data_IF_426134800492
#
_entry.id   IF_426134800492
#
_cell.length_a   1.000
_cell.length_b   1.000
_cell.length_c   1.000
_cell.angle_alpha   90.00
_cell.angle_beta   90.00
_cell.angle_gamma   90.00
#
_symmetry.space_group_name_H-M   'P 1'
#
loop_
_entity.id
_entity.type
_entity.pdbx_description
1 polymer ?
2 non-polymer ?
3 non-polymer ?
4 water ?
#
# COMPACT_ATOMS: atom_id res chain seq x y z
N UNK A 32 26.14 28.43 -23.23
CA UNK A 32 26.01 27.16 -22.50
C UNK A 32 24.88 26.34 -23.13
N UNK A 33 24.60 25.18 -22.53
CA UNK A 33 23.37 24.45 -22.80
C UNK A 33 22.25 24.89 -21.86
N UNK A 34 22.03 26.21 -21.87
CA UNK A 34 20.76 26.76 -21.40
C UNK A 34 19.62 26.34 -22.32
N UNK A 35 19.93 26.01 -23.58
CA UNK A 35 18.95 25.48 -24.53
C UNK A 35 18.16 24.35 -23.91
N UNK A 36 18.84 23.48 -23.16
CA UNK A 36 18.19 22.35 -22.55
C UNK A 36 17.02 22.80 -21.67
N UNK A 37 17.21 23.86 -20.90
CA UNK A 37 16.13 24.30 -20.02
C UNK A 37 14.93 24.75 -20.85
N UNK A 38 15.18 25.61 -21.85
CA UNK A 38 14.11 26.11 -22.71
C UNK A 38 13.22 24.97 -23.24
N UNK A 39 13.84 23.99 -23.90
CA UNK A 39 13.05 22.89 -24.43
C UNK A 39 12.22 22.22 -23.34
N UNK A 40 12.78 22.08 -22.15
CA UNK A 40 12.04 21.37 -21.12
C UNK A 40 10.93 22.25 -20.54
N UNK A 41 11.20 23.55 -20.42
CA UNK A 41 10.15 24.50 -20.04
C UNK A 41 9.01 24.46 -21.03
N UNK A 42 9.34 24.56 -22.33
CA UNK A 42 8.33 24.47 -23.39
C UNK A 42 7.43 23.26 -23.18
N UNK A 43 8.04 22.10 -22.94
CA UNK A 43 7.26 20.88 -22.85
C UNK A 43 6.36 20.91 -21.63
N UNK A 44 6.90 21.33 -20.49
CA UNK A 44 6.05 21.53 -19.31
C UNK A 44 4.87 22.43 -19.67
N UNK A 45 5.19 23.62 -20.20
CA UNK A 45 4.14 24.55 -20.60
C UNK A 45 3.14 23.89 -21.52
N UNK A 46 3.65 23.18 -22.54
CA UNK A 46 2.78 22.42 -23.41
C UNK A 46 1.94 21.44 -22.62
N UNK A 47 2.59 20.51 -21.91
CA UNK A 47 1.83 19.47 -21.21
C UNK A 47 0.87 20.05 -20.20
N UNK A 48 1.19 21.22 -19.64
CA UNK A 48 0.28 21.88 -18.73
C UNK A 48 -1.02 22.24 -19.44
N UNK A 49 -0.90 22.97 -20.56
CA UNK A 49 -2.05 23.34 -21.40
C UNK A 49 -2.90 22.13 -21.75
N UNK A 50 -2.30 21.02 -22.07
CA UNK A 50 -3.14 19.89 -22.33
C UNK A 50 -3.86 19.49 -21.12
N UNK A 51 -3.17 19.39 -20.00
CA UNK A 51 -3.83 18.88 -18.82
C UNK A 51 -5.00 19.78 -18.45
N UNK A 52 -4.82 21.08 -18.56
CA UNK A 52 -5.86 22.02 -18.17
C UNK A 52 -7.01 22.16 -19.20
N UNK A 53 -7.19 21.24 -20.18
CA UNK A 53 -8.47 21.21 -20.90
C UNK A 53 -8.90 19.80 -21.30
N UNK A 54 -8.41 18.77 -20.62
CA UNK A 54 -8.99 17.45 -20.71
C UNK A 54 -10.07 17.25 -19.66
N UNK A 55 -10.68 16.08 -19.70
CA UNK A 55 -11.68 15.73 -18.69
C UNK A 55 -11.27 14.43 -18.00
N UNK A 56 -12.24 13.71 -17.44
CA UNK A 56 -11.95 12.55 -16.61
C UNK A 56 -11.59 11.27 -17.33
N UNK A 61 -5.34 10.60 -15.42
CA UNK A 61 -5.27 10.24 -16.83
C UNK A 61 -3.90 10.60 -17.41
N UNK A 62 -3.65 10.17 -18.66
CA UNK A 62 -2.35 10.30 -19.32
C UNK A 62 -1.85 11.73 -19.31
N UNK A 63 -2.77 12.69 -19.43
CA UNK A 63 -2.38 14.09 -19.43
C UNK A 63 -1.60 14.44 -18.17
N UNK A 64 -2.21 14.16 -17.00
CA UNK A 64 -1.61 14.53 -15.73
C UNK A 64 -0.24 13.87 -15.55
N UNK A 65 -0.15 12.57 -15.82
CA UNK A 65 1.12 11.87 -15.64
C UNK A 65 2.18 12.47 -16.54
N UNK A 66 1.83 12.75 -17.79
CA UNK A 66 2.81 13.29 -18.71
C UNK A 66 3.35 14.62 -18.21
N UNK A 67 2.47 15.48 -17.68
CA UNK A 67 2.93 16.78 -17.19
C UNK A 67 3.82 16.63 -15.96
N UNK A 68 3.43 15.74 -15.04
CA UNK A 68 4.28 15.50 -13.88
C UNK A 68 5.63 14.97 -14.33
N UNK A 69 5.64 14.21 -15.43
CA UNK A 69 6.90 13.70 -15.97
C UNK A 69 7.72 14.83 -16.57
N UNK A 70 7.10 15.68 -17.41
CA UNK A 70 7.87 16.77 -17.98
C UNK A 70 8.31 17.76 -16.92
N UNK A 71 7.53 17.88 -15.83
CA UNK A 71 7.96 18.72 -14.71
C UNK A 71 9.22 18.18 -14.07
N UNK A 72 9.31 16.85 -13.90
CA UNK A 72 10.51 16.27 -13.32
C UNK A 72 11.72 16.45 -14.24
N UNK A 73 11.54 16.23 -15.55
CA UNK A 73 12.65 16.37 -16.48
C UNK A 73 13.34 17.71 -16.30
N UNK A 74 12.53 18.76 -16.15
CA UNK A 74 13.04 20.11 -15.96
C UNK A 74 13.97 20.19 -14.75
N UNK A 75 13.49 19.75 -13.58
CA UNK A 75 14.35 19.74 -12.40
C UNK A 75 15.66 19.04 -12.72
N UNK A 76 15.57 17.84 -13.31
CA UNK A 76 16.78 17.09 -13.62
C UNK A 76 17.65 17.86 -14.59
N UNK A 77 17.04 18.43 -15.63
CA UNK A 77 17.82 19.15 -16.63
C UNK A 77 18.48 20.39 -16.06
N UNK A 78 17.76 21.14 -15.23
CA UNK A 78 18.33 22.30 -14.55
C UNK A 78 19.59 21.91 -13.79
N UNK A 79 19.51 20.80 -13.04
CA UNK A 79 20.64 20.41 -12.19
C UNK A 79 21.78 19.85 -13.02
N UNK A 80 21.48 19.05 -14.02
CA UNK A 80 22.52 18.47 -14.82
C UNK A 80 22.81 17.08 -14.34
N UNK A 81 23.29 16.23 -15.24
CA UNK A 81 23.39 14.81 -14.92
C UNK A 81 24.21 14.52 -13.67
N UNK A 82 25.39 15.13 -13.53
CA UNK A 82 26.26 14.84 -12.39
C UNK A 82 25.61 15.34 -11.09
N UNK A 83 25.25 16.63 -10.96
CA UNK A 83 24.57 17.04 -9.72
C UNK A 83 23.28 16.29 -9.42
N UNK A 84 22.59 15.80 -10.44
CA UNK A 84 21.34 15.11 -10.16
C UNK A 84 21.58 13.74 -9.53
N UNK A 85 22.76 13.15 -9.76
CA UNK A 85 23.07 11.85 -9.18
C UNK A 85 23.12 11.95 -7.66
N UNK A 86 23.49 13.12 -7.15
CA UNK A 86 23.43 13.45 -5.74
C UNK A 86 22.02 13.51 -5.19
N UNK A 87 20.98 13.37 -6.02
CA UNK A 87 19.63 13.42 -5.47
C UNK A 87 19.35 12.24 -4.55
N UNK A 88 20.07 11.11 -4.71
CA UNK A 88 19.80 9.95 -3.86
C UNK A 88 20.19 10.24 -2.43
N UNK A 89 21.34 10.86 -2.24
CA UNK A 89 21.75 11.30 -0.91
C UNK A 89 20.80 12.34 -0.32
N UNK A 90 20.47 13.38 -1.07
CA UNK A 90 19.48 14.33 -0.58
C UNK A 90 18.20 13.63 -0.19
N UNK A 91 17.72 12.73 -1.04
CA UNK A 91 16.44 12.07 -0.79
C UNK A 91 16.49 11.29 0.49
N UNK A 92 17.65 10.68 0.78
CA UNK A 92 17.78 9.79 1.94
C UNK A 92 17.65 10.57 3.23
N UNK A 93 18.48 11.61 3.42
CA UNK A 93 18.37 12.41 4.64
C UNK A 93 16.97 13.01 4.78
N UNK A 94 16.35 13.43 3.69
CA UNK A 94 15.00 13.99 3.81
C UNK A 94 14.03 12.96 4.40
N UNK A 95 14.13 11.70 3.97
CA UNK A 95 13.23 10.68 4.51
C UNK A 95 13.59 10.39 5.95
N UNK A 96 14.89 10.32 6.22
CA UNK A 96 15.34 10.19 7.59
C UNK A 96 14.77 11.30 8.47
N UNK A 97 15.01 12.55 8.07
CA UNK A 97 14.64 13.66 8.93
C UNK A 97 13.14 13.79 9.08
N UNK A 98 12.38 13.57 8.01
CA UNK A 98 10.93 13.53 8.12
C UNK A 98 10.47 12.49 9.13
N UNK A 99 11.09 11.29 9.07
CA UNK A 99 10.74 10.20 9.97
C UNK A 99 11.04 10.57 11.42
N UNK A 100 12.26 11.04 11.69
CA UNK A 100 12.56 11.51 13.04
C UNK A 100 11.56 12.55 13.50
N UNK A 101 11.36 13.62 12.70
CA UNK A 101 10.49 14.70 13.12
C UNK A 101 9.08 14.20 13.43
N UNK A 102 8.57 13.31 12.59
CA UNK A 102 7.22 12.85 12.82
C UNK A 102 7.14 12.00 14.08
N UNK A 103 8.14 11.14 14.29
CA UNK A 103 8.14 10.29 15.48
C UNK A 103 8.30 11.13 16.75
N UNK A 104 9.24 12.09 16.73
CA UNK A 104 9.51 12.97 17.88
C UNK A 104 8.36 13.90 18.25
N UNK A 105 7.24 13.83 17.55
CA UNK A 105 6.09 14.66 17.88
C UNK A 105 6.14 16.09 17.37
N UNK A 106 7.02 16.39 16.42
CA UNK A 106 7.16 17.75 15.93
C UNK A 106 5.96 18.14 15.08
N UNK A 107 5.51 17.25 14.20
CA UNK A 107 4.33 17.54 13.39
C UNK A 107 3.12 17.88 14.25
N UNK A 108 2.97 17.23 15.40
CA UNK A 108 1.81 17.48 16.23
C UNK A 108 1.98 18.69 17.13
N UNK A 109 3.21 19.07 17.46
CA UNK A 109 3.42 20.24 18.32
C UNK A 109 3.24 21.54 17.56
N UNK A 110 3.51 21.54 16.26
CA UNK A 110 3.49 22.73 15.44
C UNK A 110 2.07 23.11 15.08
N UNK A 111 1.80 24.41 15.09
CA UNK A 111 0.44 24.89 14.80
C UNK A 111 0.10 24.70 13.33
N UNK A 112 -1.10 24.16 13.10
CA UNK A 112 -1.69 24.07 11.79
C UNK A 112 -2.05 25.48 11.28
N UNK A 113 -2.30 25.56 9.98
CA UNK A 113 -2.66 26.81 9.34
C UNK A 113 -1.51 27.74 9.04
N UNK A 114 -0.27 27.30 9.24
CA UNK A 114 0.86 28.10 8.85
C UNK A 114 1.34 29.11 9.86
N UNK A 115 0.76 29.13 11.06
CA UNK A 115 1.36 29.88 12.15
C UNK A 115 2.74 29.31 12.46
N UNK A 116 3.69 30.19 12.80
CA UNK A 116 5.07 29.76 13.00
C UNK A 116 5.32 29.29 14.45
N UNK A 117 6.51 28.73 14.67
CA UNK A 117 6.96 28.26 15.97
C UNK A 117 8.47 28.16 15.92
N UNK A 118 9.09 28.37 17.07
CA UNK A 118 10.53 28.46 17.04
C UNK A 118 11.13 27.09 17.26
N UNK A 119 12.40 26.96 16.85
CA UNK A 119 13.19 25.83 17.30
C UNK A 119 13.03 25.65 18.81
N UNK A 120 13.17 26.76 19.56
CA UNK A 120 13.11 26.65 21.02
C UNK A 120 11.75 26.19 21.49
N UNK A 121 10.67 26.79 20.99
CA UNK A 121 9.35 26.38 21.49
C UNK A 121 9.03 24.94 21.09
N UNK A 122 9.51 24.50 19.93
CA UNK A 122 9.29 23.13 19.50
C UNK A 122 10.04 22.17 20.40
N UNK A 123 11.35 22.36 20.53
CA UNK A 123 12.15 21.53 21.41
C UNK A 123 11.52 21.43 22.79
N UNK A 124 11.02 22.56 23.29
CA UNK A 124 10.37 22.62 24.58
C UNK A 124 9.21 21.63 24.67
N UNK A 125 8.38 21.55 23.64
CA UNK A 125 7.18 20.74 23.78
C UNK A 125 7.39 19.27 23.46
N UNK A 126 8.49 18.93 22.78
CA UNK A 126 8.76 17.55 22.41
C UNK A 126 9.96 16.96 23.12
N UNK A 127 10.85 17.78 23.65
CA UNK A 127 12.08 17.23 24.17
C UNK A 127 12.98 16.63 23.14
N UNK A 128 12.91 17.09 21.89
CA UNK A 128 13.93 16.72 20.93
C UNK A 128 14.99 17.80 20.93
N UNK A 129 16.26 17.39 20.90
CA UNK A 129 17.37 18.31 21.02
C UNK A 129 17.27 19.45 20.03
N UNK A 130 17.10 20.68 20.55
CA UNK A 130 16.97 21.87 19.68
C UNK A 130 18.08 21.95 18.63
N UNK A 131 19.30 21.54 18.98
CA UNK A 131 20.35 21.47 17.98
C UNK A 131 20.10 20.43 16.91
N UNK A 132 19.66 19.22 17.30
CA UNK A 132 19.28 18.23 16.30
C UNK A 132 18.13 18.77 15.43
N UNK A 133 17.07 19.26 16.09
CA UNK A 133 15.91 19.78 15.37
C UNK A 133 16.30 20.82 14.32
N UNK A 134 17.18 21.75 14.67
CA UNK A 134 17.58 22.77 13.71
C UNK A 134 18.19 22.12 12.48
N UNK A 135 19.13 21.20 12.69
CA UNK A 135 19.79 20.52 11.59
C UNK A 135 18.80 19.75 10.74
N UNK A 136 17.94 18.98 11.41
CA UNK A 136 16.94 18.20 10.72
C UNK A 136 16.05 19.09 9.86
N UNK A 137 15.69 20.27 10.38
CA UNK A 137 14.76 21.14 9.64
C UNK A 137 15.31 21.53 8.27
N UNK A 138 16.64 21.68 8.15
CA UNK A 138 17.26 22.07 6.89
C UNK A 138 16.94 21.11 5.76
N UNK A 139 16.59 19.87 6.08
CA UNK A 139 16.27 18.90 5.05
C UNK A 139 14.86 19.06 4.53
N UNK A 140 13.99 19.75 5.28
CA UNK A 140 12.58 19.80 4.93
C UNK A 140 12.05 21.24 4.84
N UNK A 141 12.95 22.23 4.73
CA UNK A 141 12.43 23.55 4.40
C UNK A 141 12.70 23.91 2.93
N UNK A 142 13.94 23.73 2.39
CA UNK A 142 14.26 24.38 1.11
C UNK A 142 13.26 24.08 0.01
N UNK A 143 12.80 22.85 0.01
CA UNK A 143 11.67 22.33 -0.75
C UNK A 143 10.77 21.46 0.08
N UNK A 144 11.29 20.81 1.15
CA UNK A 144 10.56 19.89 1.98
C UNK A 144 9.23 20.51 2.35
N UNK A 145 8.31 19.71 2.86
CA UNK A 145 6.94 20.21 3.10
C UNK A 145 6.82 21.26 4.22
N UNK A 146 7.90 21.75 4.82
CA UNK A 146 7.80 22.80 5.81
C UNK A 146 8.23 24.12 5.21
N UNK A 147 7.89 25.20 5.92
CA UNK A 147 8.35 26.52 5.52
C UNK A 147 9.25 27.11 6.60
N UNK A 148 10.44 27.56 6.18
CA UNK A 148 11.39 28.24 7.06
C UNK A 148 11.05 29.73 7.04
N UNK A 149 10.20 30.14 7.98
CA UNK A 149 9.76 31.53 8.08
C UNK A 149 10.94 32.46 8.36
N UNK A 150 11.76 32.11 9.34
CA UNK A 150 12.98 32.84 9.65
C UNK A 150 13.87 31.97 10.50
N UNK A 151 15.01 32.54 10.90
CA UNK A 151 16.01 31.86 11.74
C UNK A 151 15.37 31.15 12.95
N UNK A 152 15.57 29.82 13.00
CA UNK A 152 14.97 28.93 14.00
C UNK A 152 13.46 29.11 14.11
N UNK A 153 12.81 29.41 13.00
CA UNK A 153 11.39 29.69 12.97
C UNK A 153 10.77 28.99 11.77
N UNK A 154 9.81 28.11 12.03
CA UNK A 154 9.32 27.17 11.02
C UNK A 154 7.80 27.18 11.07
N UNK A 155 7.19 26.76 9.96
CA UNK A 155 5.73 26.72 9.89
C UNK A 155 5.28 25.50 9.10
N UNK A 156 4.08 25.03 9.45
CA UNK A 156 3.37 24.03 8.66
C UNK A 156 2.89 24.61 7.33
N UNK A 157 2.86 23.75 6.34
CA UNK A 157 2.16 24.00 5.06
C UNK A 157 1.23 22.81 4.85
N UNK A 158 0.30 22.92 3.89
CA UNK A 158 -0.62 21.78 3.68
C UNK A 158 0.11 20.51 3.31
N UNK A 159 1.33 20.61 2.78
CA UNK A 159 2.06 19.41 2.38
C UNK A 159 2.65 18.67 3.58
N UNK A 160 3.13 19.41 4.59
CA UNK A 160 3.50 18.77 5.85
C UNK A 160 2.26 18.33 6.63
N UNK A 161 1.21 19.13 6.65
CA UNK A 161 0.03 18.71 7.39
C UNK A 161 -0.60 17.45 6.80
N UNK A 162 -0.31 17.13 5.53
CA UNK A 162 -0.87 15.93 4.92
C UNK A 162 -0.39 14.67 5.63
N UNK A 163 0.81 14.74 6.20
CA UNK A 163 1.35 13.65 7.00
C UNK A 163 0.54 13.36 8.25
N UNK A 164 -0.41 14.23 8.59
CA UNK A 164 -1.24 14.04 9.78
C UNK A 164 -2.59 13.43 9.46
N UNK A 165 -2.84 13.07 8.20
CA UNK A 165 -4.13 12.51 7.83
C UNK A 165 -4.13 11.00 8.02
N UNK A 166 -5.35 10.43 8.13
CA UNK A 166 -5.51 9.01 8.40
C UNK A 166 -4.67 8.15 7.46
N UNK A 167 -4.78 8.40 6.15
CA UNK A 167 -4.03 7.59 5.19
C UNK A 167 -2.53 7.68 5.44
N UNK A 168 -1.98 8.89 5.44
CA UNK A 168 -0.54 9.03 5.59
C UNK A 168 -0.10 8.68 7.01
N UNK A 169 -0.84 9.16 8.01
CA UNK A 169 -0.40 8.95 9.38
C UNK A 169 -0.50 7.49 9.81
N UNK A 170 -1.36 6.69 9.16
CA UNK A 170 -1.43 5.27 9.46
C UNK A 170 -0.35 4.50 8.73
N UNK A 171 -0.08 4.95 7.51
CA UNK A 171 0.84 4.29 6.59
C UNK A 171 2.30 4.62 6.88
N UNK A 172 2.63 5.91 6.94
CA UNK A 172 4.03 6.35 6.90
C UNK A 172 4.89 5.87 8.05
N UNK A 173 4.43 5.89 9.31
CA UNK A 173 5.32 5.46 10.40
C UNK A 173 5.74 4.01 10.31
N UNK A 174 4.75 3.13 10.11
CA UNK A 174 5.02 1.70 9.94
C UNK A 174 6.08 1.48 8.87
N UNK A 175 5.91 2.16 7.73
CA UNK A 175 6.84 1.96 6.64
C UNK A 175 8.23 2.40 7.04
N UNK A 176 8.34 3.53 7.72
CA UNK A 176 9.64 4.09 7.99
C UNK A 176 10.32 3.36 9.13
N UNK A 177 9.55 2.90 10.11
CA UNK A 177 10.13 2.12 11.20
C UNK A 177 10.52 0.72 10.73
N UNK A 178 9.62 0.04 10.04
CA UNK A 178 9.82 -1.37 9.75
C UNK A 178 10.23 -1.70 8.31
N UNK A 179 9.87 -0.91 7.31
CA UNK A 179 10.10 -1.34 5.93
C UNK A 179 11.28 -0.65 5.24
N UNK A 180 11.56 0.62 5.55
CA UNK A 180 12.52 1.36 4.75
C UNK A 180 13.90 0.73 4.82
N UNK A 181 14.41 0.51 6.03
CA UNK A 181 15.70 -0.10 6.24
C UNK A 181 15.93 -1.40 5.49
N UNK A 182 14.93 -2.29 5.53
CA UNK A 182 14.97 -3.48 4.66
C UNK A 182 15.07 -3.18 3.17
N UNK A 183 14.20 -2.31 2.64
CA UNK A 183 14.28 -1.96 1.23
C UNK A 183 15.69 -1.50 0.88
N UNK A 184 16.32 -0.76 1.79
CA UNK A 184 17.68 -0.30 1.53
C UNK A 184 18.67 -1.44 1.51
N UNK A 185 18.36 -2.53 2.21
CA UNK A 185 19.26 -3.67 2.31
C UNK A 185 18.97 -4.74 1.25
N UNK A 186 18.01 -4.51 0.35
CA UNK A 186 17.84 -5.41 -0.79
C UNK A 186 19.19 -5.73 -1.42
N UNK A 187 19.99 -4.70 -1.71
CA UNK A 187 21.29 -4.92 -2.32
C UNK A 187 22.12 -5.90 -1.51
N UNK A 188 22.12 -5.75 -0.18
CA UNK A 188 22.95 -6.59 0.68
C UNK A 188 22.52 -8.05 0.63
N UNK A 189 21.22 -8.29 0.75
CA UNK A 189 20.68 -9.64 0.67
C UNK A 189 21.03 -10.31 -0.65
N UNK A 190 20.70 -9.68 -1.79
CA UNK A 190 21.00 -10.33 -3.05
C UNK A 190 22.52 -10.48 -3.27
N UNK A 191 23.33 -9.64 -2.61
CA UNK A 191 24.76 -9.82 -2.77
C UNK A 191 25.24 -11.09 -2.08
N UNK A 192 24.55 -11.46 -1.00
CA UNK A 192 24.84 -12.71 -0.32
C UNK A 192 24.64 -13.92 -1.22
N UNK A 193 23.88 -13.78 -2.29
CA UNK A 193 23.58 -14.88 -3.18
C UNK A 193 24.15 -14.63 -4.57
N UNK A 194 25.13 -13.73 -4.65
CA UNK A 194 25.72 -13.32 -5.92
C UNK A 194 24.62 -12.97 -6.93
N UNK A 195 23.71 -12.11 -6.47
CA UNK A 195 22.60 -11.53 -7.22
C UNK A 195 21.58 -12.55 -7.69
N UNK A 196 21.70 -13.80 -7.26
CA UNK A 196 20.64 -14.75 -7.48
C UNK A 196 19.43 -14.40 -6.61
N UNK A 197 18.27 -14.88 -7.01
CA UNK A 197 17.03 -14.54 -6.31
C UNK A 197 16.78 -15.56 -5.21
N UNK A 198 17.34 -15.28 -4.04
CA UNK A 198 17.12 -16.18 -2.91
C UNK A 198 15.89 -15.83 -2.12
N UNK A 199 15.15 -14.81 -2.54
CA UNK A 199 14.14 -14.24 -1.66
C UNK A 199 13.08 -15.28 -1.37
N UNK A 200 12.73 -15.42 -0.08
CA UNK A 200 11.55 -16.14 0.32
C UNK A 200 10.82 -15.33 1.37
N UNK A 201 9.59 -15.75 1.66
CA UNK A 201 8.75 -15.16 2.69
C UNK A 201 9.42 -15.14 4.07
N UNK A 202 10.37 -16.04 4.33
CA UNK A 202 11.04 -16.12 5.62
C UNK A 202 12.54 -16.01 5.49
N UNK A 203 13.05 -15.53 4.36
CA UNK A 203 14.49 -15.27 4.18
C UNK A 203 14.59 -14.19 3.10
N UNK A 204 14.77 -12.97 3.54
CA UNK A 204 14.59 -11.83 2.65
C UNK A 204 15.26 -10.63 3.28
N UNK A 205 15.22 -9.45 2.64
CA UNK A 205 15.82 -8.26 3.26
C UNK A 205 15.18 -7.87 4.58
N UNK A 206 13.91 -8.21 4.79
CA UNK A 206 13.27 -7.94 6.08
C UNK A 206 13.91 -8.78 7.19
N UNK A 207 13.91 -10.12 7.03
CA UNK A 207 14.54 -10.96 8.05
C UNK A 207 16.00 -10.61 8.24
N UNK A 208 16.68 -10.19 7.18
CA UNK A 208 18.08 -9.81 7.31
C UNK A 208 18.22 -8.53 8.15
N UNK A 209 17.41 -7.51 7.86
CA UNK A 209 17.57 -6.20 8.49
C UNK A 209 17.13 -6.22 9.96
N UNK A 210 15.97 -6.79 10.23
CA UNK A 210 15.46 -6.98 11.57
C UNK A 210 15.98 -8.25 12.25
N UNK A 211 16.93 -8.94 11.64
CA UNK A 211 17.55 -10.14 12.19
C UNK A 211 16.49 -11.12 12.73
N UNK A 212 15.65 -11.62 11.83
CA UNK A 212 14.69 -12.61 12.30
C UNK A 212 14.44 -13.71 11.26
N UNK A 213 15.50 -14.35 10.76
CA UNK A 213 15.33 -15.42 9.76
C UNK A 213 14.35 -16.47 10.24
N UNK A 214 13.45 -16.88 9.35
CA UNK A 214 12.45 -17.87 9.66
C UNK A 214 11.05 -17.30 9.87
N UNK A 215 10.95 -16.08 10.40
CA UNK A 215 9.66 -15.45 10.61
C UNK A 215 9.19 -14.72 9.36
N UNK A 216 7.91 -14.86 9.05
CA UNK A 216 7.34 -13.96 8.06
C UNK A 216 7.14 -12.59 8.68
N UNK A 217 6.95 -11.60 7.79
CA UNK A 217 6.85 -10.21 8.22
C UNK A 217 5.72 -10.03 9.24
N UNK A 218 4.56 -10.62 8.96
CA UNK A 218 3.44 -10.52 9.88
C UNK A 218 3.75 -11.18 11.21
N UNK A 219 4.24 -12.42 11.18
CA UNK A 219 4.61 -13.12 12.40
C UNK A 219 5.50 -12.26 13.29
N UNK A 220 6.54 -11.68 12.71
CA UNK A 220 7.51 -10.97 13.54
C UNK A 220 6.94 -9.67 14.09
N UNK A 221 6.01 -9.06 13.37
CA UNK A 221 5.45 -7.82 13.87
C UNK A 221 4.42 -8.08 14.95
N UNK A 222 3.56 -9.08 14.73
CA UNK A 222 2.51 -9.36 15.71
C UNK A 222 3.07 -9.96 17.01
N UNK A 223 4.32 -10.44 17.03
CA UNK A 223 4.85 -11.00 18.26
C UNK A 223 4.89 -9.94 19.37
N UNK A 224 5.29 -8.72 19.03
CA UNK A 224 5.16 -7.58 19.93
C UNK A 224 3.75 -7.00 19.80
N UNK A 225 2.99 -7.01 20.89
CA UNK A 225 1.58 -6.64 20.81
C UNK A 225 1.38 -5.13 20.66
N UNK A 226 2.36 -4.32 21.09
CA UNK A 226 2.27 -2.88 20.86
C UNK A 226 2.18 -2.54 19.39
N UNK A 227 2.64 -3.43 18.50
CA UNK A 227 2.66 -3.18 17.06
C UNK A 227 1.32 -3.44 16.38
N UNK A 228 0.39 -4.13 17.04
CA UNK A 228 -0.81 -4.59 16.33
C UNK A 228 -1.66 -3.40 15.90
N UNK A 229 -1.89 -2.45 16.81
CA UNK A 229 -2.69 -1.27 16.50
C UNK A 229 -2.09 -0.43 15.37
N UNK A 230 -0.80 -0.04 15.42
CA UNK A 230 -0.25 0.69 14.28
C UNK A 230 -0.33 -0.06 12.97
N UNK A 231 -0.05 -1.37 13.00
CA UNK A 231 -0.01 -2.16 11.79
C UNK A 231 -1.41 -2.32 11.21
N UNK A 232 -2.42 -2.52 12.06
CA UNK A 232 -3.78 -2.57 11.56
C UNK A 232 -4.24 -1.23 10.97
N UNK A 233 -3.77 -0.10 11.52
CA UNK A 233 -4.06 1.19 10.92
C UNK A 233 -3.37 1.34 9.57
N UNK A 234 -2.09 0.95 9.49
CA UNK A 234 -1.38 0.93 8.22
C UNK A 234 -2.09 0.05 7.20
N UNK A 235 -2.54 -1.14 7.60
CA UNK A 235 -3.30 -2.00 6.69
C UNK A 235 -4.57 -1.32 6.23
N UNK A 236 -5.11 -0.40 7.02
CA UNK A 236 -6.30 0.34 6.65
C UNK A 236 -6.03 1.42 5.62
N UNK A 237 -4.77 1.85 5.48
CA UNK A 237 -4.43 2.98 4.63
C UNK A 237 -4.76 2.71 3.17
N UNK A 238 -5.52 3.61 2.57
CA UNK A 238 -5.97 3.49 1.20
C UNK A 238 -5.85 4.81 0.49
N UNK A 239 -4.64 5.21 0.20
CA UNK A 239 -4.35 6.47 -0.40
C UNK A 239 -4.92 6.78 -1.74
N UNK A 240 -5.00 5.84 -2.64
CA UNK A 240 -5.52 6.12 -3.96
C UNK A 240 -6.98 5.81 -4.11
N UNK A 241 -7.66 5.57 -3.00
CA UNK A 241 -9.08 5.33 -2.99
C UNK A 241 -9.59 4.24 -3.85
N UNK A 242 -9.38 3.01 -3.44
CA UNK A 242 -9.77 1.88 -4.24
C UNK A 242 -11.21 1.86 -4.64
N UNK A 243 -11.37 1.59 -5.93
CA UNK A 243 -12.65 1.53 -6.60
C UNK A 243 -13.31 0.17 -6.34
N UNK A 244 -14.50 0.22 -5.74
CA UNK A 244 -15.24 -0.98 -5.40
C UNK A 244 -16.46 -1.22 -6.27
N UNK A 245 -16.98 -0.19 -6.93
CA UNK A 245 -18.03 -0.34 -7.93
C UNK A 245 -17.52 -0.98 -9.22
N UNK A 246 -16.34 -1.57 -9.16
CA UNK A 246 -15.73 -2.19 -10.34
C UNK A 246 -16.42 -3.48 -10.77
N UNK A 247 -17.03 -4.21 -9.84
CA UNK A 247 -17.64 -5.48 -10.23
C UNK A 247 -19.02 -5.58 -9.61
N UNK A 248 -19.98 -6.20 -10.33
CA UNK A 248 -21.38 -6.20 -9.86
C UNK A 248 -21.67 -7.05 -8.64
N UNK A 249 -21.65 -6.44 -7.46
CA UNK A 249 -22.01 -7.17 -6.26
C UNK A 249 -23.51 -7.40 -6.17
N UNK A 250 -24.30 -6.33 -6.34
CA UNK A 250 -25.76 -6.46 -6.24
C UNK A 250 -26.26 -7.61 -7.09
N UNK A 251 -25.77 -7.73 -8.32
CA UNK A 251 -26.27 -8.73 -9.24
C UNK A 251 -25.93 -10.13 -8.78
N UNK A 252 -24.65 -10.39 -8.53
CA UNK A 252 -24.20 -11.76 -8.26
C UNK A 252 -24.72 -12.28 -6.92
N UNK A 253 -24.64 -11.47 -5.87
CA UNK A 253 -24.95 -11.98 -4.53
C UNK A 253 -26.44 -12.27 -4.38
N UNK A 254 -27.31 -11.41 -4.92
CA UNK A 254 -28.74 -11.58 -4.72
C UNK A 254 -29.39 -12.46 -5.79
N UNK A 255 -28.61 -13.06 -6.70
CA UNK A 255 -29.05 -14.19 -7.51
C UNK A 255 -28.62 -15.51 -6.91
N UNK A 256 -28.46 -15.57 -5.59
CA UNK A 256 -27.93 -16.73 -4.91
C UNK A 256 -28.90 -17.18 -3.83
N UNK A 257 -29.24 -18.47 -3.84
CA UNK A 257 -30.31 -19.00 -3.01
C UNK A 257 -29.75 -19.54 -1.69
N UNK A 258 -30.18 -18.95 -0.58
CA UNK A 258 -30.02 -19.55 0.74
C UNK A 258 -28.64 -19.52 1.36
N UNK A 259 -28.07 -20.71 1.57
CA UNK A 259 -26.74 -20.84 2.17
C UNK A 259 -25.63 -20.41 1.21
N UNK A 260 -25.89 -20.51 -0.09
CA UNK A 260 -24.95 -20.02 -1.10
C UNK A 260 -24.73 -18.51 -0.96
N UNK A 261 -25.79 -17.76 -0.71
CA UNK A 261 -25.72 -16.30 -0.60
C UNK A 261 -24.96 -15.83 0.64
N UNK A 262 -23.65 -15.62 0.50
CA UNK A 262 -22.77 -15.25 1.60
C UNK A 262 -21.38 -14.94 1.06
N UNK A 263 -20.82 -13.81 1.45
CA UNK A 263 -19.52 -13.39 0.97
C UNK A 263 -18.53 -13.44 2.13
N UNK A 264 -17.30 -13.86 1.84
CA UNK A 264 -16.25 -13.89 2.85
C UNK A 264 -15.10 -13.01 2.38
N UNK A 265 -14.79 -11.99 3.17
CA UNK A 265 -13.63 -11.12 2.96
C UNK A 265 -12.48 -11.75 3.73
N UNK A 266 -11.70 -12.56 3.03
CA UNK A 266 -10.58 -13.25 3.66
C UNK A 266 -9.43 -12.27 3.84
N UNK A 267 -8.84 -12.28 5.04
CA UNK A 267 -7.89 -11.26 5.47
C UNK A 267 -8.50 -9.88 5.29
N UNK A 268 -9.75 -9.74 5.74
CA UNK A 268 -10.48 -8.50 5.57
C UNK A 268 -10.01 -7.38 6.47
N UNK A 269 -9.24 -7.71 7.51
CA UNK A 269 -8.69 -6.73 8.43
C UNK A 269 -9.84 -5.90 9.00
N UNK A 270 -9.68 -4.58 9.03
CA UNK A 270 -10.73 -3.62 9.37
C UNK A 270 -12.11 -4.00 8.87
N UNK A 271 -12.20 -4.44 7.62
CA UNK A 271 -13.46 -4.73 6.99
C UNK A 271 -13.96 -3.64 6.08
N UNK A 272 -13.16 -2.59 5.86
CA UNK A 272 -13.58 -1.47 5.02
C UNK A 272 -14.00 -1.94 3.63
N UNK A 273 -13.39 -3.02 3.15
CA UNK A 273 -13.83 -3.61 1.89
C UNK A 273 -15.24 -4.13 1.98
N UNK A 274 -15.53 -4.90 3.03
CA UNK A 274 -16.87 -5.44 3.20
C UNK A 274 -17.91 -4.33 3.29
N UNK A 275 -17.67 -3.35 4.18
CA UNK A 275 -18.58 -2.21 4.32
C UNK A 275 -18.82 -1.54 2.97
N UNK A 276 -17.77 -1.39 2.16
CA UNK A 276 -17.99 -0.87 0.81
C UNK A 276 -18.98 -1.73 0.04
N UNK A 277 -18.75 -3.03 0.09
CA UNK A 277 -19.58 -3.89 -0.69
C UNK A 277 -20.97 -3.81 -0.17
N UNK A 278 -21.12 -3.80 1.14
CA UNK A 278 -22.46 -3.77 1.70
C UNK A 278 -23.16 -2.50 1.31
N UNK A 279 -22.44 -1.38 1.34
CA UNK A 279 -23.03 -0.15 0.93
C UNK A 279 -23.42 -0.26 -0.52
N UNK A 280 -22.59 -0.83 -1.37
CA UNK A 280 -22.94 -0.97 -2.76
C UNK A 280 -24.18 -1.77 -3.04
N UNK A 281 -24.50 -2.78 -2.24
CA UNK A 281 -25.75 -3.48 -2.45
C UNK A 281 -26.55 -3.65 -1.18
N UNK A 282 -27.63 -2.93 -1.05
CA UNK A 282 -28.46 -3.03 0.14
C UNK A 282 -29.73 -3.65 -0.37
N UNK A 283 -29.66 -3.97 -1.63
CA UNK A 283 -30.72 -4.56 -2.42
C UNK A 283 -30.55 -5.98 -1.96
N UNK A 284 -30.72 -6.22 -0.68
CA UNK A 284 -30.42 -7.53 -0.16
C UNK A 284 -31.37 -8.10 0.84
N UNK A 285 -31.24 -9.41 1.02
CA UNK A 285 -31.98 -10.20 1.99
C UNK A 285 -31.03 -10.36 3.19
N UNK A 286 -31.23 -11.38 4.02
CA UNK A 286 -30.32 -11.54 5.14
C UNK A 286 -29.14 -12.24 4.53
N UNK A 287 -28.05 -11.52 4.36
CA UNK A 287 -26.89 -12.13 3.73
C UNK A 287 -25.73 -12.13 4.65
N UNK A 288 -25.11 -13.28 4.79
CA UNK A 288 -24.03 -13.39 5.70
C UNK A 288 -22.87 -12.66 5.17
N UNK A 289 -22.20 -11.92 6.03
CA UNK A 289 -21.00 -11.20 5.64
C UNK A 289 -19.92 -11.48 6.69
N UNK A 290 -18.86 -12.18 6.30
CA UNK A 290 -17.82 -12.57 7.23
C UNK A 290 -16.50 -11.95 6.82
N UNK A 291 -15.74 -11.52 7.81
CA UNK A 291 -14.41 -10.99 7.62
C UNK A 291 -13.48 -11.85 8.48
N UNK A 292 -12.65 -12.66 7.82
CA UNK A 292 -11.66 -13.47 8.51
C UNK A 292 -10.31 -12.78 8.45
N UNK A 293 -9.49 -13.08 9.45
CA UNK A 293 -8.12 -12.59 9.57
C UNK A 293 -7.55 -13.21 10.84
N UNK A 294 -6.25 -13.03 11.03
CA UNK A 294 -5.58 -13.56 12.21
C UNK A 294 -6.15 -12.95 13.48
N UNK A 295 -5.83 -13.60 14.61
CA UNK A 295 -6.43 -13.22 15.89
C UNK A 295 -6.14 -11.78 16.30
N UNK A 296 -4.89 -11.31 16.34
CA UNK A 296 -4.65 -9.92 16.79
C UNK A 296 -5.40 -8.90 15.95
N UNK A 297 -5.63 -9.22 14.67
CA UNK A 297 -6.43 -8.37 13.80
C UNK A 297 -7.91 -8.46 14.16
N UNK A 298 -8.40 -9.68 14.39
CA UNK A 298 -9.79 -9.88 14.77
C UNK A 298 -10.09 -9.19 16.09
N UNK A 299 -9.14 -9.18 17.02
CA UNK A 299 -9.33 -8.45 18.26
C UNK A 299 -9.59 -6.97 18.05
N UNK A 300 -8.68 -6.31 17.34
CA UNK A 300 -8.73 -4.86 17.19
C UNK A 300 -10.05 -4.40 16.60
N UNK A 301 -10.60 -5.15 15.64
CA UNK A 301 -11.77 -4.70 14.91
C UNK A 301 -13.06 -5.46 15.23
N UNK A 302 -13.02 -6.49 16.09
CA UNK A 302 -14.15 -7.40 16.25
C UNK A 302 -15.46 -6.69 16.53
N UNK A 303 -15.59 -6.09 17.71
CA UNK A 303 -16.88 -5.53 18.08
C UNK A 303 -17.26 -4.31 17.24
N UNK A 304 -16.27 -3.64 16.63
CA UNK A 304 -16.61 -2.67 15.59
C UNK A 304 -17.29 -3.35 14.41
N UNK A 305 -16.96 -4.62 14.14
CA UNK A 305 -17.51 -5.35 13.00
C UNK A 305 -18.85 -5.98 13.34
N UNK A 306 -18.95 -6.62 14.51
CA UNK A 306 -20.25 -7.08 15.01
C UNK A 306 -21.26 -5.95 14.93
N UNK A 307 -20.85 -4.74 15.34
CA UNK A 307 -21.67 -3.55 15.32
C UNK A 307 -22.27 -3.34 13.94
N UNK A 308 -21.41 -3.08 12.95
CA UNK A 308 -21.89 -2.90 11.59
C UNK A 308 -22.52 -4.16 11.01
N UNK A 309 -22.62 -5.24 11.76
CA UNK A 309 -23.39 -6.40 11.35
C UNK A 309 -22.61 -7.50 10.67
N UNK A 310 -21.32 -7.66 10.99
CA UNK A 310 -20.46 -8.60 10.28
C UNK A 310 -19.89 -9.60 11.27
N UNK A 311 -19.79 -10.85 10.81
CA UNK A 311 -19.26 -11.97 11.58
C UNK A 311 -17.73 -11.91 11.65
N UNK A 312 -17.16 -11.61 12.79
CA UNK A 312 -15.70 -11.65 12.93
C UNK A 312 -15.20 -13.07 13.22
N UNK A 313 -14.58 -13.69 12.20
CA UNK A 313 -14.06 -15.05 12.29
C UNK A 313 -12.54 -15.03 12.30
N UNK A 314 -11.95 -15.77 13.23
CA UNK A 314 -10.50 -15.94 13.25
C UNK A 314 -10.11 -17.07 12.30
N UNK A 315 -9.20 -16.79 11.38
CA UNK A 315 -8.80 -17.79 10.40
C UNK A 315 -7.37 -17.51 9.92
N UNK A 316 -6.71 -18.56 9.45
CA UNK A 316 -5.32 -18.54 9.02
C UNK A 316 -5.27 -19.36 7.73
N UNK A 317 -5.07 -18.70 6.60
CA UNK A 317 -5.07 -19.47 5.36
C UNK A 317 -3.72 -20.16 5.08
N UNK A 318 -2.84 -20.26 6.08
CA UNK A 318 -1.60 -21.01 5.96
C UNK A 318 -1.61 -22.31 6.74
N UNK A 319 -2.25 -22.34 7.90
CA UNK A 319 -2.32 -23.51 8.76
C UNK A 319 -3.68 -24.20 8.74
N UNK A 320 -4.67 -23.71 8.00
CA UNK A 320 -6.03 -24.24 8.04
C UNK A 320 -6.65 -24.23 6.65
N UNK A 321 -7.64 -25.09 6.46
CA UNK A 321 -8.50 -25.03 5.29
C UNK A 321 -9.67 -24.09 5.58
N UNK A 322 -10.23 -23.52 4.50
CA UNK A 322 -11.24 -22.47 4.62
C UNK A 322 -12.51 -23.01 5.27
N UNK A 323 -12.96 -22.43 6.41
CA UNK A 323 -14.15 -22.97 7.10
C UNK A 323 -15.45 -22.84 6.33
N UNK A 324 -15.98 -21.64 6.13
CA UNK A 324 -17.34 -21.52 5.64
C UNK A 324 -17.41 -22.04 4.21
N UNK A 325 -18.24 -23.07 4.01
CA UNK A 325 -18.35 -23.84 2.77
C UNK A 325 -19.29 -23.14 1.78
N UNK A 326 -19.13 -23.50 0.51
CA UNK A 326 -20.02 -23.16 -0.59
C UNK A 326 -20.65 -21.78 -0.63
N UNK A 327 -19.85 -20.73 -0.50
CA UNK A 327 -20.37 -19.38 -0.37
C UNK A 327 -20.47 -18.68 -1.72
N UNK A 328 -21.10 -17.49 -1.70
CA UNK A 328 -21.22 -16.67 -2.90
C UNK A 328 -19.89 -16.59 -3.63
N UNK A 329 -18.93 -15.97 -2.96
CA UNK A 329 -17.61 -15.68 -3.48
C UNK A 329 -16.68 -15.58 -2.29
N UNK A 330 -15.44 -15.99 -2.49
CA UNK A 330 -14.39 -15.76 -1.53
C UNK A 330 -13.53 -14.63 -2.08
N UNK A 331 -13.36 -13.57 -1.30
CA UNK A 331 -12.85 -12.30 -1.80
C UNK A 331 -11.54 -11.98 -1.11
N UNK A 332 -10.48 -11.79 -1.91
CA UNK A 332 -9.15 -11.42 -1.42
C UNK A 332 -8.79 -10.03 -1.93
N UNK A 333 -8.71 -9.06 -1.01
CA UNK A 333 -8.28 -7.72 -1.37
C UNK A 333 -6.92 -7.41 -0.76
N UNK A 334 -5.99 -7.00 -1.62
CA UNK A 334 -4.64 -6.62 -1.23
C UNK A 334 -4.04 -7.67 -0.31
N UNK A 335 -4.24 -8.93 -0.72
CA UNK A 335 -3.76 -10.11 -0.01
C UNK A 335 -2.65 -10.79 -0.77
N UNK A 336 -2.87 -11.10 -2.04
CA UNK A 336 -1.95 -11.98 -2.73
C UNK A 336 -0.60 -11.32 -2.98
N UNK A 337 -0.57 -9.98 -3.04
CA UNK A 337 0.71 -9.30 -3.25
C UNK A 337 1.61 -9.42 -2.04
N UNK A 338 1.11 -9.97 -0.94
CA UNK A 338 1.92 -10.30 0.22
C UNK A 338 2.70 -11.61 0.08
N UNK A 339 2.60 -12.30 -1.05
CA UNK A 339 2.96 -13.71 -1.15
C UNK A 339 3.60 -14.03 -2.48
N UNK A 340 4.50 -15.00 -2.52
CA UNK A 340 4.99 -15.52 -3.78
C UNK A 340 4.04 -16.60 -4.28
N UNK A 341 4.14 -16.91 -5.57
CA UNK A 341 3.24 -17.90 -6.16
C UNK A 341 3.31 -19.21 -5.37
N UNK A 342 4.50 -19.75 -5.19
CA UNK A 342 4.65 -20.86 -4.27
C UNK A 342 5.74 -20.57 -3.25
N UNK A 343 5.63 -21.15 -2.04
CA UNK A 343 4.59 -22.04 -1.55
C UNK A 343 3.24 -21.39 -1.23
N UNK A 344 3.29 -20.22 -0.60
CA UNK A 344 2.11 -19.70 0.08
C UNK A 344 0.98 -19.39 -0.90
N UNK A 345 1.31 -18.81 -2.06
CA UNK A 345 0.28 -18.50 -3.04
C UNK A 345 -0.62 -19.67 -3.38
N UNK A 346 -0.03 -20.82 -3.74
CA UNK A 346 -0.87 -21.97 -4.08
C UNK A 346 -1.62 -22.48 -2.87
N UNK A 347 -1.00 -22.46 -1.69
CA UNK A 347 -1.65 -22.99 -0.50
C UNK A 347 -2.89 -22.18 -0.13
N UNK A 348 -2.86 -20.86 -0.36
CA UNK A 348 -4.06 -20.04 -0.10
C UNK A 348 -5.22 -20.57 -0.94
N UNK A 349 -5.01 -20.61 -2.26
CA UNK A 349 -6.06 -21.06 -3.17
C UNK A 349 -6.41 -22.53 -2.96
N UNK A 350 -5.46 -23.34 -2.49
CA UNK A 350 -5.77 -24.74 -2.24
C UNK A 350 -6.60 -24.92 -0.98
N UNK A 351 -6.25 -24.20 0.10
CA UNK A 351 -7.04 -24.24 1.33
C UNK A 351 -8.44 -23.67 1.16
N UNK A 352 -8.68 -22.98 0.04
CA UNK A 352 -9.97 -22.35 -0.23
C UNK A 352 -10.77 -23.17 -1.24
N UNK A 353 -10.10 -23.86 -2.16
CA UNK A 353 -10.78 -24.82 -3.01
C UNK A 353 -11.53 -25.85 -2.18
N UNK A 354 -11.01 -26.16 -1.00
CA UNK A 354 -11.63 -27.13 -0.11
C UNK A 354 -13.11 -26.83 0.10
N UNK A 355 -13.46 -25.57 0.32
CA UNK A 355 -14.79 -25.22 0.78
C UNK A 355 -15.67 -24.61 -0.32
N UNK A 356 -15.43 -24.93 -1.58
CA UNK A 356 -16.13 -24.26 -2.68
C UNK A 356 -17.25 -25.14 -3.27
N UNK A 357 -17.78 -24.71 -4.41
CA UNK A 357 -18.81 -25.42 -5.15
C UNK A 357 -18.49 -25.28 -6.63
N UNK A 358 -18.23 -26.41 -7.29
CA UNK A 358 -17.79 -26.44 -8.69
C UNK A 358 -18.33 -25.28 -9.52
N UNK A 359 -19.61 -24.93 -9.36
CA UNK A 359 -20.20 -23.86 -10.15
C UNK A 359 -20.98 -22.83 -9.36
N UNK A 360 -21.07 -22.94 -8.04
CA UNK A 360 -21.75 -21.93 -7.23
C UNK A 360 -20.79 -20.93 -6.61
N UNK A 361 -19.65 -21.39 -6.12
CA UNK A 361 -18.66 -20.49 -5.55
C UNK A 361 -17.78 -19.91 -6.65
N UNK A 362 -17.20 -18.76 -6.34
CA UNK A 362 -16.26 -18.07 -7.22
C UNK A 362 -15.20 -17.39 -6.36
N UNK A 363 -14.05 -17.13 -6.96
CA UNK A 363 -12.91 -16.53 -6.26
C UNK A 363 -12.61 -15.18 -6.90
N UNK A 364 -12.42 -14.15 -6.05
CA UNK A 364 -12.13 -12.79 -6.48
C UNK A 364 -10.84 -12.30 -5.85
N UNK A 365 -9.78 -12.19 -6.66
CA UNK A 365 -8.51 -11.58 -6.27
C UNK A 365 -8.54 -10.14 -6.73
N UNK A 366 -8.37 -9.21 -5.79
CA UNK A 366 -8.44 -7.78 -6.07
C UNK A 366 -7.11 -7.13 -5.68
N UNK A 367 -6.34 -6.71 -6.68
CA UNK A 367 -4.95 -6.33 -6.46
C UNK A 367 -4.51 -5.49 -7.66
N UNK A 368 -3.33 -4.89 -7.52
CA UNK A 368 -2.77 -4.14 -8.63
C UNK A 368 -2.47 -5.08 -9.79
N UNK A 369 -2.73 -4.61 -11.01
CA UNK A 369 -2.31 -5.32 -12.21
C UNK A 369 -1.26 -4.46 -12.89
N UNK A 370 -0.02 -4.90 -12.79
CA UNK A 370 1.10 -4.13 -13.33
C UNK A 370 1.06 -4.20 -14.84
N UNK A 371 1.11 -3.07 -15.53
CA UNK A 371 1.34 -3.09 -16.98
C UNK A 371 2.69 -3.70 -17.32
N UNK A 372 2.79 -4.24 -18.52
CA UNK A 372 4.06 -4.80 -18.93
C UNK A 372 4.99 -3.76 -19.51
N UNK A 373 4.52 -2.51 -19.63
CA UNK A 373 5.36 -1.41 -20.07
C UNK A 373 4.74 -0.15 -19.50
N UNK A 374 5.59 0.82 -19.20
CA UNK A 374 5.11 2.08 -18.67
C UNK A 374 4.57 1.98 -17.27
N UNK A 375 5.22 1.20 -16.41
CA UNK A 375 4.93 1.22 -14.99
C UNK A 375 5.18 2.62 -14.44
N UNK A 376 4.40 2.97 -13.42
CA UNK A 376 4.60 4.23 -12.71
C UNK A 376 5.42 3.99 -11.45
N UNK A 377 5.87 5.08 -10.84
CA UNK A 377 6.51 4.97 -9.52
C UNK A 377 5.52 4.47 -8.47
N UNK A 378 4.22 4.72 -8.66
CA UNK A 378 3.23 4.11 -7.79
C UNK A 378 3.31 2.59 -7.85
N UNK A 379 3.41 2.04 -9.06
CA UNK A 379 3.65 0.61 -9.22
C UNK A 379 4.94 0.21 -8.53
N UNK A 380 6.02 0.92 -8.85
CA UNK A 380 7.36 0.48 -8.45
C UNK A 380 7.53 0.47 -6.93
N UNK A 381 6.96 1.45 -6.22
CA UNK A 381 7.26 1.54 -4.79
C UNK A 381 6.52 0.46 -4.02
N UNK A 382 5.30 0.13 -4.43
CA UNK A 382 4.57 -0.94 -3.76
C UNK A 382 5.22 -2.30 -4.04
N UNK A 383 5.56 -2.56 -5.30
CA UNK A 383 6.11 -3.85 -5.65
C UNK A 383 7.44 -4.08 -4.96
N UNK A 384 8.34 -3.10 -5.07
CA UNK A 384 9.70 -3.28 -4.57
C UNK A 384 9.77 -3.24 -3.05
N UNK A 385 8.74 -2.71 -2.38
CA UNK A 385 8.69 -2.79 -0.93
C UNK A 385 8.35 -4.21 -0.51
N UNK A 386 7.24 -4.72 -1.03
CA UNK A 386 6.93 -6.14 -0.92
C UNK A 386 8.14 -7.03 -1.18
N UNK A 387 8.88 -6.77 -2.28
CA UNK A 387 10.07 -7.56 -2.58
C UNK A 387 10.88 -7.81 -1.31
N UNK A 388 10.93 -6.82 -0.41
CA UNK A 388 11.72 -6.90 0.81
C UNK A 388 11.18 -7.94 1.80
N UNK A 389 9.91 -8.26 1.75
CA UNK A 389 9.31 -9.27 2.61
C UNK A 389 8.92 -10.54 1.84
N UNK A 390 9.45 -10.72 0.63
CA UNK A 390 9.09 -11.83 -0.22
C UNK A 390 7.73 -11.77 -0.88
N UNK A 391 7.08 -10.60 -0.89
CA UNK A 391 5.88 -10.38 -1.68
C UNK A 391 6.21 -9.78 -3.04
N UNK A 392 5.15 -9.53 -3.82
CA UNK A 392 5.31 -8.95 -5.15
C UNK A 392 3.99 -8.55 -5.78
N UNK A 393 4.00 -7.49 -6.59
CA UNK A 393 2.83 -7.17 -7.39
C UNK A 393 2.92 -7.92 -8.71
N UNK A 394 1.75 -8.31 -9.23
CA UNK A 394 1.62 -9.28 -10.31
C UNK A 394 1.10 -8.65 -11.60
N UNK A 395 1.70 -9.05 -12.72
CA UNK A 395 1.21 -8.81 -14.06
C UNK A 395 -0.11 -9.55 -14.29
N UNK A 396 -0.82 -9.18 -15.35
CA UNK A 396 -1.88 -10.04 -15.85
C UNK A 396 -1.37 -11.44 -16.17
N UNK A 397 -0.26 -11.54 -16.91
CA UNK A 397 0.29 -12.85 -17.18
C UNK A 397 0.86 -13.48 -15.91
N UNK A 398 1.20 -12.66 -14.91
CA UNK A 398 1.63 -13.20 -13.63
C UNK A 398 0.46 -13.86 -12.90
N UNK A 399 -0.71 -13.19 -12.90
CA UNK A 399 -1.91 -13.81 -12.35
C UNK A 399 -2.33 -15.04 -13.15
N UNK A 400 -2.04 -15.08 -14.45
CA UNK A 400 -2.30 -16.26 -15.26
C UNK A 400 -1.56 -17.47 -14.70
N UNK A 401 -0.23 -17.36 -14.56
CA UNK A 401 0.59 -18.42 -13.97
C UNK A 401 0.02 -18.88 -12.64
N UNK A 402 -0.29 -17.93 -11.76
CA UNK A 402 -0.77 -18.29 -10.43
C UNK A 402 -2.02 -19.16 -10.50
N UNK A 403 -2.94 -18.82 -11.41
CA UNK A 403 -4.19 -19.55 -11.52
C UNK A 403 -3.97 -20.97 -12.02
N UNK A 404 -3.27 -21.12 -13.15
CA UNK A 404 -3.00 -22.43 -13.70
C UNK A 404 -2.29 -23.33 -12.69
N UNK A 405 -1.35 -22.77 -11.92
CA UNK A 405 -0.61 -23.56 -10.95
C UNK A 405 -1.57 -24.20 -9.95
N UNK A 406 -2.60 -23.46 -9.55
CA UNK A 406 -3.63 -24.01 -8.67
C UNK A 406 -4.80 -24.62 -9.44
N UNK A 407 -4.58 -25.01 -10.70
CA UNK A 407 -5.65 -25.61 -11.49
C UNK A 407 -6.91 -24.79 -11.52
N UNK A 408 -6.79 -23.47 -11.61
CA UNK A 408 -7.91 -22.55 -11.61
C UNK A 408 -8.11 -21.91 -12.97
N UNK A 409 -9.37 -21.69 -13.32
CA UNK A 409 -9.74 -21.20 -14.64
C UNK A 409 -10.12 -19.74 -14.54
N UNK A 410 -9.53 -18.92 -15.40
CA UNK A 410 -9.80 -17.49 -15.43
C UNK A 410 -11.16 -17.26 -16.08
N UNK A 411 -12.10 -16.71 -15.31
CA UNK A 411 -13.42 -16.35 -15.83
C UNK A 411 -13.31 -15.01 -16.56
N UNK A 412 -13.02 -13.93 -15.83
CA UNK A 412 -12.77 -12.65 -16.49
C UNK A 412 -12.02 -11.72 -15.53
N UNK A 413 -11.22 -10.84 -16.14
CA UNK A 413 -10.50 -9.79 -15.43
C UNK A 413 -11.32 -8.50 -15.54
N UNK A 414 -11.74 -7.98 -14.40
CA UNK A 414 -12.46 -6.70 -14.33
C UNK A 414 -11.48 -5.55 -14.17
N UNK A 415 -11.53 -4.57 -15.06
CA UNK A 415 -10.75 -3.34 -14.88
C UNK A 415 -11.42 -2.18 -15.59
N UNK A 416 -11.54 -1.04 -14.89
CA UNK A 416 -12.00 0.22 -15.45
C UNK A 416 -10.79 1.13 -15.68
N UNK A 417 -10.03 0.91 -16.80
CA UNK A 417 -8.68 1.47 -16.92
C UNK A 417 -8.59 2.97 -16.66
N UNK A 418 -7.36 3.43 -16.42
CA UNK A 418 -7.20 4.62 -15.62
C UNK A 418 -7.33 4.31 -14.15
N UNK A 419 -7.24 3.04 -13.79
CA UNK A 419 -7.38 2.54 -12.44
C UNK A 419 -6.45 1.34 -12.32
N UNK A 420 -5.59 1.37 -11.30
CA UNK A 420 -4.45 0.47 -11.19
C UNK A 420 -4.84 -0.94 -10.79
N UNK A 421 -5.95 -1.09 -10.07
CA UNK A 421 -6.37 -2.38 -9.56
C UNK A 421 -7.50 -2.93 -10.40
N UNK A 422 -7.40 -4.21 -10.76
CA UNK A 422 -8.52 -4.96 -11.27
C UNK A 422 -8.91 -6.08 -10.32
N UNK A 423 -9.93 -6.82 -10.73
CA UNK A 423 -10.33 -8.05 -10.06
C UNK A 423 -10.09 -9.22 -11.01
N UNK A 424 -9.48 -10.28 -10.49
CA UNK A 424 -9.35 -11.55 -11.18
C UNK A 424 -10.47 -12.46 -10.68
N UNK A 425 -11.44 -12.74 -11.55
CA UNK A 425 -12.52 -13.67 -11.25
C UNK A 425 -12.10 -15.05 -11.77
N UNK A 426 -12.37 -16.08 -10.97
CA UNK A 426 -11.91 -17.41 -11.32
C UNK A 426 -12.84 -18.47 -10.74
N UNK A 427 -12.77 -19.67 -11.31
CA UNK A 427 -13.58 -20.79 -10.88
C UNK A 427 -12.71 -22.05 -10.89
N UNK A 428 -13.27 -23.14 -10.37
CA UNK A 428 -12.63 -24.46 -10.51
C UNK A 428 -12.58 -24.85 -12.00
N UNK A 429 -11.45 -25.37 -12.47
CA UNK A 429 -11.31 -25.70 -13.88
C UNK A 429 -12.48 -26.51 -14.35
#
# INVERSE_FOLDING_TARGET
MGSSHHHHHHHHGASENLYFQGASMTFSNADAQKIAVQKDVDEVVAAAQRFLHGSGNATSDEAKVDLQKKASNLVQTIRGPIPAALSSMEDIVKVASLRTLFEAGVFHAMPKGGASMTASEISAQTGLDKGILIRLMRAVTPLGPFHEVGEEEYAHTPFSEAYLTADIAGCFPVMSNFIFGPVLQICDFLRQNNWKDAITTRNNPFTLAHNCPGETMFEHLYKNSKNVAPVTKAEAADVDQIAMDLYPWEERLSDAKGSNATLVDIAGSHGNGTRAIMALAPKLNGCRFIVQDLEPVIGEHSQALRAEGIEPQVYDFLKQEQPVHGASIYYFRRVFHDWPDLPEGKKILDNTRAAMSREHSRILIHDIIVPEIGATMSHAWQDLSLMAIGGMERTEKDFARLLDIAGLALVKVWRKPGDMMGIIEARLK
#
